data_IF_255510435911
#
_entry.id   IF_255510435911
#
_cell.length_a   1.000
_cell.length_b   1.000
_cell.length_c   1.000
_cell.angle_alpha   90.00
_cell.angle_beta   90.00
_cell.angle_gamma   90.00
#
_symmetry.space_group_name_H-M   'P 1'
#
loop_
_entity.id
_entity.type
_entity.pdbx_description
1 polymer ?
#
# COMPACT_ATOMS: atom_id res chain seq x y z
N UNK A 1 20.54 33.38 13.81
CA UNK A 1 19.92 32.15 13.07
C UNK A 1 18.81 33.01 11.92
N UNK A 2 19.29 32.77 10.69
CA UNK A 2 18.50 32.92 9.60
C UNK A 2 16.96 32.01 9.33
N UNK A 3 16.16 33.36 9.44
CA UNK A 3 14.64 32.61 9.56
C UNK A 3 14.34 31.86 8.42
N UNK A 4 14.72 32.25 7.07
CA UNK A 4 14.75 31.18 5.98
C UNK A 4 15.39 29.94 5.86
N UNK A 5 16.20 29.70 6.69
CA UNK A 5 16.88 28.69 7.10
C UNK A 5 15.94 27.52 7.97
N UNK A 6 15.27 28.43 9.29
CA UNK A 6 14.65 27.73 10.43
C UNK A 6 12.94 27.05 9.30
N UNK A 7 12.42 28.18 8.11
CA UNK A 7 11.47 27.27 7.88
C UNK A 7 11.48 26.73 6.84
N UNK A 8 12.67 26.35 6.42
CA UNK A 8 13.40 25.22 5.19
C UNK A 8 13.64 24.33 6.00
N UNK A 9 14.37 24.02 7.02
CA UNK A 9 14.50 22.85 7.91
C UNK A 9 13.23 22.37 8.67
N UNK A 10 12.03 22.99 9.23
CA UNK A 10 10.79 22.75 9.38
C UNK A 10 9.69 22.03 7.76
N UNK A 11 10.17 22.68 6.91
CA UNK A 11 9.16 21.84 5.73
C UNK A 11 9.64 20.41 5.54
N UNK A 12 11.41 20.37 5.87
CA UNK A 12 12.18 19.28 5.27
C UNK A 12 11.93 17.95 7.07
N UNK A 13 11.58 18.45 7.62
CA UNK A 13 10.84 17.67 8.91
C UNK A 13 9.44 17.43 8.57
N UNK A 14 8.87 17.97 7.82
CA UNK A 14 7.20 17.91 7.46
C UNK A 14 7.13 16.99 6.81
N UNK A 15 8.07 16.95 5.20
CA UNK A 15 8.07 15.85 4.39
C UNK A 15 8.86 14.77 4.44
N UNK A 16 9.38 14.40 5.60
CA UNK A 16 10.19 13.30 5.93
C UNK A 16 9.08 12.36 7.08
N UNK A 17 8.40 13.21 7.32
CA UNK A 17 7.15 12.83 8.42
C UNK A 17 5.87 11.90 7.35
N UNK A 18 5.50 13.21 6.63
CA UNK A 18 5.27 12.79 5.89
C UNK A 18 5.06 11.38 4.91
N UNK A 19 6.40 11.24 4.75
CA UNK A 19 7.07 10.33 3.69
C UNK A 19 6.80 8.44 4.41
N UNK A 20 7.11 9.31 5.89
CA UNK A 20 7.55 7.97 6.89
C UNK A 20 5.39 7.55 7.24
N UNK A 21 4.78 8.57 7.48
CA UNK A 21 3.26 8.01 7.08
C UNK A 21 3.01 7.04 6.51
N UNK A 22 3.24 7.18 4.79
CA UNK A 22 2.26 7.29 3.76
C UNK A 22 3.22 5.74 3.48
N UNK A 23 4.26 5.75 3.48
CA UNK A 23 5.14 4.40 3.76
C UNK A 23 4.41 3.45 4.86
N UNK A 24 4.50 3.92 5.79
CA UNK A 24 3.53 3.10 6.87
C UNK A 24 1.92 2.46 6.39
N UNK A 25 1.68 3.35 6.06
CA UNK A 25 -0.17 3.49 5.69
C UNK A 25 -0.30 2.72 4.58
N UNK A 26 0.70 2.82 3.80
CA UNK A 26 0.92 1.56 2.43
C UNK A 26 1.05 0.05 3.06
N UNK A 27 2.12 -0.14 3.37
CA UNK A 27 2.52 -1.49 4.48
C UNK A 27 1.26 -2.03 4.87
N UNK A 28 0.53 -0.92 5.68
CA UNK A 28 -0.17 -1.61 6.36
C UNK A 28 -1.82 -2.38 5.79
N UNK A 29 -1.94 -1.48 4.59
CA UNK A 29 -3.21 -1.99 3.61
C UNK A 29 -2.64 -2.93 3.23
N UNK A 30 -1.38 -2.80 2.28
CA UNK A 30 -0.54 -3.98 1.92
C UNK A 30 -1.17 -5.45 2.91
N UNK A 31 -0.63 -5.42 4.15
CA UNK A 31 -0.90 -6.34 4.84
C UNK A 31 -1.94 -6.81 5.28
N UNK A 32 -2.90 -6.12 5.36
CA UNK A 32 -3.96 -6.70 5.83
C UNK A 32 -4.92 -7.08 4.52
N UNK A 33 -5.08 -6.62 3.36
CA UNK A 33 -5.17 -7.33 2.20
C UNK A 33 -4.58 -8.54 1.98
N UNK A 34 -3.44 -9.02 2.14
CA UNK A 34 -2.65 -10.10 2.04
C UNK A 34 -3.21 -11.31 3.24
N UNK A 35 -3.21 -10.74 4.75
CA UNK A 35 -4.27 -11.61 5.81
C UNK A 35 -5.71 -11.68 5.34
N UNK A 36 -6.16 -10.89 4.49
CA UNK A 36 -7.41 -11.27 4.57
C UNK A 36 -7.88 -12.29 3.15
N UNK A 37 -6.62 -11.97 2.04
CA UNK A 37 -6.70 -13.34 0.83
C UNK A 37 -6.16 -14.66 1.42
N UNK A 38 -5.32 -14.57 2.84
CA UNK A 38 -4.71 -15.53 2.61
C UNK A 38 -5.94 -16.24 3.78
N UNK A 39 -6.80 -15.63 5.19
CA UNK A 39 -7.78 -16.21 5.63
C UNK A 39 -9.11 -16.60 4.75
N UNK A 40 -8.96 -16.20 3.58
CA UNK A 40 -10.44 -16.83 2.72
C UNK A 40 -9.64 -18.02 1.98
N UNK A 41 -8.14 -17.96 1.26
CA UNK A 41 -7.82 -19.38 0.80
C UNK A 41 -8.08 -20.66 1.91
N UNK A 42 -7.50 -20.07 3.29
CA UNK A 42 -7.57 -21.07 4.36
C UNK A 42 -9.19 -21.67 4.81
N UNK A 43 -10.28 -20.86 4.76
CA UNK A 43 -11.56 -20.86 5.10
C UNK A 43 -12.42 -21.83 3.83
N UNK A 44 -12.04 -21.34 2.56
CA UNK A 44 -12.44 -21.93 1.55
C UNK A 44 -12.07 -23.36 0.81
N UNK A 45 -11.10 -23.20 1.42
CA UNK A 45 -10.04 -24.54 1.35
C UNK A 45 -9.39 -24.83 -0.09
N UNK A 46 -9.21 -24.01 -0.79
CA UNK A 46 -8.86 -23.53 -2.08
C UNK A 46 -7.95 -24.26 -2.50
N UNK A 47 -7.60 -24.91 -3.77
CA UNK A 47 -6.51 -25.40 -4.08
C UNK A 47 -5.54 -24.35 -4.85
N UNK A 48 -4.53 -25.33 -4.87
CA UNK A 48 -3.10 -24.29 -4.92
C UNK A 48 -3.27 -23.75 -6.14
N UNK A 49 -4.30 -23.67 -7.46
CA UNK A 49 -4.45 -23.45 -8.54
C UNK A 49 -5.58 -22.27 -8.38
N UNK A 50 -6.30 -23.00 -7.50
CA UNK A 50 -7.79 -21.79 -7.01
C UNK A 50 -6.70 -20.56 -6.36
N UNK A 51 -6.15 -20.71 -5.38
CA UNK A 51 -5.55 -19.40 -4.75
C UNK A 51 -4.43 -19.01 -5.21
N UNK A 52 -3.99 -19.18 -7.16
CA UNK A 52 -2.79 -18.88 -8.01
C UNK A 52 -3.89 -17.91 -8.52
N UNK A 53 -4.82 -18.29 -9.14
CA UNK A 53 -5.78 -17.61 -9.68
C UNK A 53 -6.43 -16.24 -9.28
N UNK A 54 -7.07 -16.30 -7.67
CA UNK A 54 -7.48 -15.35 -6.74
C UNK A 54 -5.78 -14.38 -6.56
N UNK A 55 -4.72 -14.65 -6.18
CA UNK A 55 -3.76 -13.85 -6.81
C UNK A 55 -3.42 -13.15 -7.74
N UNK A 56 -3.41 -13.76 -8.90
CA UNK A 56 -3.38 -12.70 -9.80
C UNK A 56 -4.90 -11.99 -10.34
N UNK A 57 -6.26 -12.62 -9.95
CA UNK A 57 -7.46 -11.01 -9.64
C UNK A 57 -6.66 -10.35 -9.00
N UNK A 58 -6.06 -10.44 -7.75
CA UNK A 58 -6.52 -8.94 -6.82
C UNK A 58 -4.80 -8.65 -7.21
N UNK A 59 -4.46 -8.78 -7.67
CA UNK A 59 -2.90 -8.09 -8.49
C UNK A 59 -3.32 -7.52 -9.43
N UNK A 60 -4.28 -7.55 -10.67
CA UNK A 60 -4.24 -6.87 -11.63
C UNK A 60 -5.57 -6.24 -11.19
N UNK A 61 -6.49 -6.01 -10.26
CA UNK A 61 -7.58 -5.23 -10.18
C UNK A 61 -6.45 -3.81 -9.23
N UNK A 62 -5.24 -4.34 -8.68
CA UNK A 62 -4.37 -3.24 -7.89
C UNK A 62 -3.70 -2.54 -8.84
N UNK A 63 -3.21 -3.31 -9.99
CA UNK A 63 -2.82 -2.90 -11.33
C UNK A 63 -3.90 -1.46 -12.14
N UNK A 64 -5.07 -2.04 -12.24
CA UNK A 64 -6.19 -1.22 -13.24
C UNK A 64 -6.66 -0.35 -12.36
N UNK A 65 -6.88 -0.16 -10.47
CA UNK A 65 -6.68 1.14 -9.88
C UNK A 65 -6.04 2.36 -10.27
N UNK A 66 -4.48 1.38 -10.45
CA UNK A 66 -3.82 3.13 -10.80
C UNK A 66 -3.89 3.68 -12.07
N UNK A 67 -4.29 2.73 -13.40
CA UNK A 67 -4.42 3.04 -14.09
C UNK A 67 -5.72 3.99 -14.53
N UNK A 68 -7.04 3.97 -14.32
CA UNK A 68 -7.83 4.64 -14.02
C UNK A 68 -8.00 6.02 -13.54
N UNK A 69 -6.91 6.25 -12.56
CA UNK A 69 -6.91 7.16 -11.67
C UNK A 69 -6.19 8.31 -12.22
N UNK A 70 -5.40 8.35 -13.52
CA UNK A 70 -4.50 8.65 -14.24
C UNK A 70 -5.58 9.26 -15.68
N UNK A 71 -6.48 9.21 -15.57
CA UNK A 71 -6.72 9.75 -17.41
C UNK A 71 -8.05 10.28 -16.82
#
# INVERSE_FOLDING_TARGET
MDMTQLKGETLLQVLNQVRSETKHDLCHFFNLRLQQIGSYILIQQLSPSEANELLCQEAEKLRYQNYETEA
#
